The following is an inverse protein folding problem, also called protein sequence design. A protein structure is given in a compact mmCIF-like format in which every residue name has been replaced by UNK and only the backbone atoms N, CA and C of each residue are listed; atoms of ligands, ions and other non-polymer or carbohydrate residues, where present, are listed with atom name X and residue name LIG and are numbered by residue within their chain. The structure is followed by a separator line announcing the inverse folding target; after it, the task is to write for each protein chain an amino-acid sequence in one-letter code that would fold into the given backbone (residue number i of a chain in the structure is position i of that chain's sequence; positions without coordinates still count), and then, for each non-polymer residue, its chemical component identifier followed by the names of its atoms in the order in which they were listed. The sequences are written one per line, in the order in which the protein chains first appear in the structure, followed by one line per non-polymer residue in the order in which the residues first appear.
data_IF_935296664428
#
_entry.id   IF_935296664428
#
_cell.length_a   1.000
_cell.length_b   1.000
_cell.length_c   1.000
_cell.angle_alpha   90.00
_cell.angle_beta   90.00
_cell.angle_gamma   90.00
#
_symmetry.space_group_name_H-M   'P 1'
#
loop_
_entity.id
_entity.type
_entity.pdbx_description
1 polymer ?
#
# COMPACT_ATOMS: atom_id res chain seq x y z
N UNK A 1 -8.26 -13.29 -4.14
CA UNK A 1 -7.69 -11.65 -3.26
C UNK A 1 -6.49 -11.72 -3.57
N UNK A 2 -5.86 -10.39 -3.45
CA UNK A 2 -4.33 -9.60 -4.02
C UNK A 2 -3.67 -9.35 -3.16
N UNK A 3 -2.28 -9.03 -3.18
CA UNK A 3 -1.39 -8.99 -2.69
C UNK A 3 -0.40 -7.76 -2.94
N UNK A 4 -0.33 -6.09 -2.62
CA UNK A 4 0.75 -5.96 -3.34
C UNK A 4 2.33 -5.94 -2.54
N UNK A 5 3.36 -5.24 -3.46
CA UNK A 5 4.62 -5.27 -3.24
C UNK A 5 4.70 -3.45 -3.29
N UNK A 6 4.94 -2.97 -2.15
CA UNK A 6 5.63 -1.43 -2.23
C UNK A 6 7.05 -2.17 -2.71
N UNK A 7 7.56 -1.32 -4.17
CA UNK A 7 8.59 -2.36 -4.73
C UNK A 7 9.91 -0.72 -4.56
N UNK A 8 10.14 -0.45 -3.49
CA UNK A 8 10.85 0.46 -2.62
C UNK A 8 10.92 0.87 -1.32
N UNK A 9 12.11 1.12 -1.07
CA UNK A 9 12.35 2.03 0.26
C UNK A 9 12.76 3.42 0.49
N UNK A 10 13.34 4.16 1.07
CA UNK A 10 14.03 5.27 1.27
C UNK A 10 15.60 5.21 0.77
N UNK A 11 15.83 5.83 -0.51
CA UNK A 11 17.51 5.62 -0.53
C UNK A 11 17.40 4.48 -1.43
N UNK A 12 16.73 3.29 -1.67
CA UNK A 12 16.46 1.91 -1.93
C UNK A 12 18.14 2.06 -3.11
N UNK A 13 17.74 3.04 -4.01
CA UNK A 13 18.55 2.91 -5.25
C UNK A 13 20.51 3.30 -4.88
N UNK A 14 20.90 3.89 -3.76
CA UNK A 14 21.77 3.87 -2.85
C UNK A 14 22.11 2.72 -2.37
N UNK A 15 21.42 2.81 -1.28
CA UNK A 15 21.35 1.74 -0.19
C UNK A 15 21.78 0.19 -0.62
N UNK A 16 21.06 -0.26 -1.89
CA UNK A 16 21.26 -1.38 -3.07
C UNK A 16 22.45 -1.51 -3.63
N UNK A 17 23.11 -0.12 -4.03
CA UNK A 17 24.02 0.26 -5.44
C UNK A 17 23.31 0.04 -6.55
N UNK A 18 22.42 0.31 -6.68
CA UNK A 18 21.41 0.15 -7.81
C UNK A 18 20.90 1.95 -8.69
N UNK A 19 21.45 3.48 -7.86
CA UNK A 19 20.93 4.46 -8.50
C UNK A 19 21.55 4.51 -9.99
N UNK A 20 20.44 4.84 -9.98
CA UNK A 20 19.91 5.06 -11.98
C UNK A 20 19.80 3.75 -12.60
N UNK A 21 19.37 2.93 -12.11
CA UNK A 21 19.11 1.11 -12.70
C UNK A 21 18.01 0.46 -11.67
N UNK A 22 17.45 1.27 -10.70
CA UNK A 22 16.27 0.24 -10.02
C UNK A 22 15.12 0.15 -11.15
N UNK A 23 14.67 0.64 -11.79
CA UNK A 23 14.05 -0.19 -12.81
C UNK A 23 14.23 -1.62 -13.32
N UNK A 24 15.89 -1.95 -14.08
CA UNK A 24 16.02 -2.85 -14.08
C UNK A 24 15.94 -3.78 -12.97
N UNK A 25 16.92 -3.49 -11.69
CA UNK A 25 16.91 -4.56 -10.46
C UNK A 25 15.33 -4.98 -9.91
N UNK A 26 14.63 -3.85 -10.18
CA UNK A 26 13.44 -4.48 -9.46
C UNK A 26 12.89 -5.61 -10.73
N UNK A 27 12.85 -5.35 -11.96
CA UNK A 27 12.43 -5.93 -12.80
C UNK A 27 13.07 -7.55 -13.18
N UNK A 28 14.24 -7.46 -12.32
CA UNK A 28 14.85 -9.21 -12.14
C UNK A 28 14.02 -9.75 -10.99
N UNK A 29 13.23 -9.10 -10.14
CA UNK A 29 12.68 -9.80 -8.88
C UNK A 29 11.37 -10.25 -9.65
N UNK A 30 10.77 -9.54 -10.82
CA UNK A 30 9.14 -9.57 -10.79
C UNK A 30 8.74 -11.40 -11.41
N UNK A 31 9.54 -11.99 -11.69
CA UNK A 31 9.06 -13.32 -11.87
C UNK A 31 8.89 -13.90 -10.87
N UNK A 32 9.98 -13.96 -9.60
CA UNK A 32 9.76 -14.75 -8.07
C UNK A 32 8.82 -14.20 -7.61
N UNK A 33 8.47 -13.19 -7.77
CA UNK A 33 7.54 -12.02 -6.98
C UNK A 33 5.83 -12.43 -7.59
N UNK A 34 6.00 -12.65 -8.63
CA UNK A 34 4.66 -13.42 -9.38
C UNK A 34 4.83 -15.13 -8.93
N UNK A 35 5.75 -15.79 -8.55
CA UNK A 35 5.43 -16.75 -8.08
C UNK A 35 5.19 -17.22 -6.69
N UNK A 36 5.90 -15.64 -5.80
CA UNK A 36 4.87 -15.81 -4.36
C UNK A 36 3.69 -15.78 -4.45
N UNK A 37 3.69 -14.89 -5.70
CA UNK A 37 1.70 -14.63 -5.25
C UNK A 37 1.61 -12.95 -5.10
N UNK A 38 2.49 -11.99 -5.30
CA UNK A 38 2.42 -10.97 -5.38
C UNK A 38 1.58 -10.85 -7.04
N UNK A 39 0.44 -9.85 -6.91
CA UNK A 39 -0.48 -9.33 -8.05
C UNK A 39 0.26 -7.92 -8.32
N UNK A 40 0.43 -6.97 -7.59
CA UNK A 40 1.06 -5.89 -8.20
C UNK A 40 2.08 -5.24 -7.24
N UNK A 41 2.85 -4.40 -7.82
CA UNK A 41 3.32 -3.54 -7.43
C UNK A 41 3.28 -2.07 -7.51
N UNK A 42 3.23 -1.36 -6.29
CA UNK A 42 3.22 0.43 -6.16
C UNK A 42 5.01 0.52 -6.19
N UNK A 43 4.98 1.23 -7.34
CA UNK A 43 6.53 1.49 -7.77
C UNK A 43 6.75 3.14 -7.13
N UNK A 44 7.46 3.41 -6.81
CA UNK A 44 8.03 5.31 -6.37
C UNK A 44 7.92 6.35 -7.66
N UNK A 45 8.33 7.89 -7.39
CA UNK A 45 7.25 8.72 -7.91
C UNK A 45 8.69 8.69 -9.26
N UNK A 46 7.95 8.42 -10.64
CA UNK A 46 8.75 7.78 -12.12
C UNK A 46 9.19 9.11 -12.66
N UNK A 47 8.87 9.89 -12.54
CA UNK A 47 8.91 11.44 -13.27
C UNK A 47 10.27 11.78 -12.68
N UNK A 48 11.18 13.25 -13.29
CA UNK A 48 11.69 13.58 -12.71
C UNK A 48 11.85 14.64 -11.84
N UNK A 49 12.90 14.64 -10.31
CA UNK A 49 12.74 15.02 -9.38
C UNK A 49 13.58 16.39 -9.62
N UNK A 50 14.07 17.10 -8.26
CA UNK A 50 14.54 18.40 -7.57
C UNK A 50 16.47 18.34 -8.55
N UNK A 51 16.52 16.64 -8.00
CA UNK A 51 18.13 16.04 -8.50
C UNK A 51 17.92 14.80 -9.11
N UNK A 52 18.45 14.34 -9.83
CA UNK A 52 18.74 13.12 -10.45
C UNK A 52 19.26 12.14 -9.27
N UNK A 53 19.61 12.47 -8.03
CA UNK A 53 19.25 10.78 -7.03
C UNK A 53 18.50 11.69 -5.71
N UNK A 54 16.94 11.79 -5.87
CA UNK A 54 15.81 12.41 -5.44
C UNK A 54 14.87 11.66 -5.80
N UNK A 55 14.44 10.82 -4.33
CA UNK A 55 13.58 9.82 -4.60
C UNK A 55 11.67 10.54 -4.93
N UNK A 56 11.73 11.47 -5.81
CA UNK A 56 10.68 11.69 -6.40
C UNK A 56 9.74 12.72 -5.35
N UNK A 57 9.40 12.70 -4.54
CA UNK A 57 9.00 13.17 -3.57
C UNK A 57 8.84 14.73 -3.44
N UNK A 58 9.61 15.59 -4.14
CA UNK A 58 9.82 16.56 -4.92
C UNK A 58 10.02 17.24 -6.23
N UNK A 59 9.17 16.71 -6.86
CA UNK A 59 8.84 16.64 -8.42
C UNK A 59 9.48 17.90 -9.26
N UNK A 60 9.71 18.17 -10.57
CA UNK A 60 10.22 18.71 -11.22
C UNK A 60 9.72 18.61 -12.54
N UNK A 61 9.46 17.90 -13.19
CA UNK A 61 9.03 17.55 -14.59
C UNK A 61 8.59 16.33 -14.61
N UNK A 62 6.88 16.53 -14.83
CA UNK A 62 5.83 15.45 -14.58
C UNK A 62 6.04 14.35 -16.19
N UNK A 63 6.63 15.20 -16.70
CA UNK A 63 6.50 14.80 -18.37
C UNK A 63 8.19 13.93 -18.89
N UNK A 64 8.94 14.41 -17.91
CA UNK A 64 10.09 13.83 -18.32
C UNK A 64 10.85 12.15 -17.10
N UNK A 65 10.58 11.27 -17.83
CA UNK A 65 11.02 9.97 -17.10
C UNK A 65 12.60 9.46 -17.32
N UNK A 66 13.42 10.05 -17.20
CA UNK A 66 14.62 10.26 -17.25
C UNK A 66 14.73 9.69 -19.01
N UNK A 67 14.45 11.29 -20.23
CA UNK A 67 14.54 11.14 -21.25
C UNK A 67 15.56 12.67 -21.46
N UNK A 68 15.35 13.78 -20.95
CA UNK A 68 16.16 14.76 -20.93
C UNK A 68 17.19 15.23 -19.50
N UNK A 69 18.34 15.50 -20.17
CA UNK A 69 19.40 16.25 -19.18
C UNK A 69 19.00 17.41 -18.78
N UNK A 70 18.62 17.20 -17.33
CA UNK A 70 18.26 18.00 -16.65
C UNK A 70 18.24 17.88 -14.95
N UNK A 71 18.60 18.88 -14.13
CA UNK A 71 18.82 18.40 -12.52
C UNK A 71 19.63 17.34 -12.05
N UNK A 72 20.99 17.60 -12.82
CA UNK A 72 21.60 17.09 -12.54
C UNK A 72 22.06 15.82 -13.33
N UNK A 73 21.12 14.86 -14.00
CA UNK A 73 21.29 13.78 -15.13
C UNK A 73 20.21 13.96 -15.82
N UNK A 74 20.49 12.68 -16.78
CA UNK A 74 19.38 12.79 -17.84
C UNK A 74 18.40 11.36 -17.18
N UNK A 75 18.95 10.27 -16.65
CA UNK A 75 18.14 9.41 -15.66
C UNK A 75 17.36 10.44 -14.45
N UNK A 76 16.51 9.25 -14.23
CA UNK A 76 15.96 9.70 -12.61
C UNK A 76 16.65 8.52 -11.86
N UNK A 77 16.74 9.20 -10.20
CA UNK A 77 16.94 8.51 -9.26
C UNK A 77 16.56 6.44 -10.05
N UNK A 78 15.95 6.31 -10.60
CA UNK A 78 15.42 5.10 -10.65
C UNK A 78 15.52 4.37 -11.94
N UNK A 79 15.90 5.06 -13.27
CA UNK A 79 16.43 5.05 -14.29
C UNK A 79 16.12 5.61 -15.66
N UNK A 80 15.13 5.40 -16.75
CA UNK A 80 14.86 6.17 -17.53
C UNK A 80 13.37 5.51 -18.14
N UNK A 81 12.85 6.69 -19.17
CA UNK A 81 11.82 5.82 -19.77
C UNK A 81 11.97 4.48 -20.65
N UNK A 82 12.95 3.70 -21.02
CA UNK A 82 13.05 2.57 -21.80
C UNK A 82 12.72 1.33 -20.60
N UNK A 83 13.82 1.81 -19.78
CA UNK A 83 13.91 0.83 -18.23
C UNK A 83 12.61 0.77 -17.78
N UNK A 84 12.01 1.92 -17.39
CA UNK A 84 10.70 1.75 -17.15
C UNK A 84 9.55 1.00 -17.94
N UNK A 85 9.56 1.20 -19.31
CA UNK A 85 8.39 0.67 -20.12
C UNK A 85 9.11 -0.74 -20.09
N UNK A 86 10.17 -1.23 -19.98
CA UNK A 86 10.60 -2.56 -19.73
C UNK A 86 9.89 -2.97 -18.80
N UNK A 87 10.05 -2.80 -17.60
CA UNK A 87 9.55 -3.03 -16.39
C UNK A 87 8.03 -3.40 -16.48
N UNK A 88 7.58 -2.76 -17.12
CA UNK A 88 6.15 -2.55 -16.65
C UNK A 88 5.64 -3.58 -18.10
N UNK A 89 6.03 -3.71 -19.14
CA UNK A 89 6.10 -5.14 -19.94
C UNK A 89 6.09 -6.57 -19.24
N UNK A 90 7.16 -6.78 -18.49
CA UNK A 90 7.74 -7.85 -17.57
C UNK A 90 6.64 -8.31 -16.72
N UNK A 91 6.11 -7.30 -16.09
CA UNK A 91 5.19 -6.83 -14.88
C UNK A 91 3.83 -7.46 -15.45
N UNK A 92 3.51 -6.94 -15.98
CA UNK A 92 2.10 -7.12 -17.32
C UNK A 92 1.96 -9.04 -17.93
N UNK A 93 3.41 -9.13 -18.20
CA UNK A 93 3.56 -10.48 -18.59
C UNK A 93 3.67 -11.71 -17.63
N UNK A 94 3.85 -11.09 -16.40
CA UNK A 94 4.31 -12.69 -15.54
C UNK A 94 2.34 -12.11 -14.68
N UNK A 95 1.58 -11.44 -14.99
CA UNK A 95 0.32 -11.61 -14.58
C UNK A 95 0.10 -10.38 -13.44
N UNK A 96 0.81 -9.20 -12.97
CA UNK A 96 1.12 -8.40 -12.28
C UNK A 96 0.60 -7.12 -12.65
N UNK A 97 -0.05 -6.26 -12.19
CA UNK A 97 -0.44 -4.62 -12.11
C UNK A 97 0.90 -4.07 -11.54
N UNK A 98 0.56 -2.79 -11.72
CA UNK A 98 1.60 -1.70 -11.68
C UNK A 98 0.61 -0.61 -10.57
N UNK A 99 0.65 0.16 -9.99
CA UNK A 99 0.13 1.75 -9.55
C UNK A 99 1.40 2.56 -9.36
N UNK A 100 1.29 3.60 -9.93
CA UNK A 100 2.52 4.74 -10.17
C UNK A 100 2.11 5.58 -9.01
N UNK A 101 2.97 6.31 -8.27
CA UNK A 101 3.25 7.31 -7.16
C UNK A 101 2.65 8.49 -7.86
N UNK A 102 1.67 9.09 -7.69
CA UNK A 102 1.18 10.75 -7.70
C UNK A 102 1.22 11.71 -6.50
N UNK A 103 2.70 12.16 -6.85
CA UNK A 103 3.33 13.29 -6.03
C UNK A 103 2.45 14.79 -6.58
N UNK A 104 1.47 15.09 -5.90
CA UNK A 104 0.90 16.08 -6.86
C UNK A 104 0.66 17.50 -6.38
N UNK A 105 0.63 17.33 -4.78
CA UNK A 105 0.36 18.51 -3.92
C UNK A 105 1.26 19.49 -4.12
N UNK A 106 2.81 19.38 -3.99
CA UNK A 106 3.67 20.34 -4.39
C UNK A 106 4.97 20.06 -5.44
N UNK A 107 5.75 21.25 -5.37
CA UNK A 107 7.31 20.56 -6.69
C UNK A 107 7.77 21.33 -5.60
N UNK A 108 9.43 20.80 -5.96
CA UNK A 108 10.55 21.58 -5.70
C UNK A 108 11.43 21.82 -7.00
N UNK A 109 12.56 22.46 -6.85
CA UNK A 109 13.51 22.27 -7.59
C UNK A 109 13.52 23.32 -8.93
N UNK A 110 12.65 24.63 -9.01
CA UNK A 110 11.88 25.53 -9.78
C UNK A 110 13.81 26.22 -10.41
N UNK A 111 13.53 26.51 -11.07
CA UNK A 111 15.10 27.33 -11.75
C UNK A 111 15.05 28.91 -11.22
N UNK A 112 14.01 29.18 -10.84
CA UNK A 112 14.20 31.19 -11.03
C UNK A 112 13.17 31.31 -9.54
N UNK A 113 13.40 32.40 -9.08
CA UNK A 113 12.64 33.34 -8.02
C UNK A 113 12.14 34.25 -8.77
N UNK A 114 10.64 34.39 -8.06
CA UNK A 114 9.54 35.55 -8.68
C UNK A 114 9.20 35.90 -7.27
N UNK A 115 8.45 37.63 -7.49
CA UNK A 115 7.60 38.22 -6.70
C UNK A 115 6.23 37.73 -6.97
N UNK A 116 5.34 37.13 -5.49
CA UNK A 116 3.69 36.81 -6.37
C UNK A 116 3.53 38.03 -6.00
N UNK A 117 2.31 38.62 -7.21
CA UNK A 117 1.48 40.09 -7.06
C UNK A 117 0.89 40.02 -5.94
N UNK A 118 0.25 39.38 -5.50
CA UNK A 118 -0.95 39.03 -4.79
C UNK A 118 -0.83 39.72 -2.89
N UNK A 119 0.37 38.78 -3.07
CA UNK A 119 0.89 39.11 -1.28
C UNK A 119 2.53 39.41 -1.11
N UNK A 120 3.04 40.02 -2.33
CA UNK A 120 4.46 40.46 -2.94
C UNK A 120 5.86 39.78 -1.97
N UNK A 121 5.38 38.79 -2.01
CA UNK A 121 6.41 37.15 -1.36
C UNK A 121 7.22 36.75 -2.74
N UNK A 122 8.43 36.88 -2.44
CA UNK A 122 9.57 35.63 -3.14
C UNK A 122 9.18 34.11 -2.68
N UNK A 123 9.41 33.66 -3.93
CA UNK A 123 9.02 32.46 -3.81
C UNK A 123 9.88 31.76 -4.94
N UNK A 124 10.62 30.35 -4.96
CA UNK A 124 11.23 29.23 -6.08
C UNK A 124 9.86 28.77 -6.71
N UNK A 125 9.21 29.45 -7.97
CA UNK A 125 7.76 28.97 -8.41
C UNK A 125 8.07 28.98 -9.98
N UNK A 126 9.18 29.62 -10.43
CA UNK A 126 9.36 29.13 -12.02
C UNK A 126 10.21 28.42 -12.65
N UNK A 127 9.43 27.65 -13.19
CA UNK A 127 9.76 26.31 -13.71
C UNK A 127 9.75 26.32 -15.39
N UNK A 128 11.01 25.97 -15.92
CA UNK A 128 10.97 25.76 -17.46
C UNK A 128 11.57 24.41 -17.74
N UNK A 129 10.76 23.39 -17.39
CA UNK A 129 11.40 22.06 -17.40
C UNK A 129 11.24 21.51 -19.36
N UNK A 130 12.65 20.78 -19.43
CA UNK A 130 13.23 20.98 -20.46
C UNK A 130 12.01 19.75 -21.77
N UNK A 131 10.83 19.39 -20.81
CA UNK A 131 10.03 18.32 -21.72
C UNK A 131 9.03 19.53 -22.39
N UNK A 132 9.22 20.72 -22.19
CA UNK A 132 8.29 22.17 -22.50
C UNK A 132 6.59 21.40 -22.46
N UNK A 133 6.29 20.36 -21.33
CA UNK A 133 4.96 20.06 -21.50
C UNK A 133 4.19 20.77 -20.16
N UNK A 134 4.20 21.36 -19.35
CA UNK A 134 3.69 21.86 -18.17
C UNK A 134 5.07 23.24 -17.52
N UNK A 135 5.52 24.18 -18.02
CA UNK A 135 5.89 24.74 -17.65
C UNK A 135 4.89 26.11 -16.39
N UNK A 136 5.69 26.24 -15.24
CA UNK A 136 4.55 27.03 -14.05
C UNK A 136 5.73 28.10 -13.69
N UNK A 137 4.75 29.06 -13.37
CA UNK A 137 5.31 30.30 -12.35
C UNK A 137 4.18 30.38 -11.12
N UNK A 138 4.10 31.57 -10.50
CA UNK A 138 3.93 31.97 -9.49
C UNK A 138 2.34 31.17 -9.02
N UNK A 139 1.38 31.76 -10.70
CA UNK A 139 -0.16 31.50 -9.99
C UNK A 139 -0.48 30.17 -10.45
N UNK A 140 0.84 29.36 -10.81
CA UNK A 140 -0.04 27.95 -10.41
C UNK A 140 0.49 27.05 -9.01
N UNK A 141 0.75 28.19 -8.32
CA UNK A 141 1.19 27.70 -6.78
C UNK A 141 0.16 28.38 -5.99
N UNK A 142 -0.37 28.38 -4.67
CA UNK A 142 -1.10 29.13 -3.38
C UNK A 142 0.15 30.16 -3.02
N UNK A 143 -0.27 31.28 -2.55
CA UNK A 143 -1.71 31.88 -3.14
C UNK A 143 -1.35 31.93 -4.42
N UNK A 144 -2.49 31.71 -5.39
CA UNK A 144 -2.95 32.01 -7.43
C UNK A 144 -3.81 33.06 -7.22
N UNK A 145 -4.37 33.47 -8.54
CA UNK A 145 -5.78 34.13 -8.74
C UNK A 145 -6.64 33.40 -8.93
N UNK A 146 -6.85 31.75 -8.80
CA UNK A 146 -7.96 31.16 -8.68
C UNK A 146 -7.96 30.48 -7.31
N UNK A 147 -7.46 30.77 -6.03
CA UNK A 147 -7.22 30.34 -5.24
C UNK A 147 -6.48 31.05 -4.16
N UNK A 148 -7.02 32.46 -3.64
CA UNK A 148 -5.70 33.14 -2.71
C UNK A 148 -5.66 32.44 -1.15
N UNK A 149 -6.43 31.80 -1.01
CA UNK A 149 -6.47 31.25 0.63
C UNK A 149 -6.84 29.99 0.60
N UNK A 150 -5.79 28.75 0.16
CA UNK A 150 -5.41 27.51 0.46
C UNK A 150 -7.33 26.77 0.93
N UNK A 151 -8.34 26.63 0.36
CA UNK A 151 -9.46 26.27 1.30
C UNK A 151 -9.75 25.14 1.55
N UNK A 152 -8.91 24.00 0.82
CA UNK A 152 -8.88 22.74 1.35
C UNK A 152 -7.54 21.85 1.30
N UNK A 153 -6.90 21.24 2.63
CA UNK A 153 -5.98 20.87 2.62
C UNK A 153 -5.28 21.58 3.80
N UNK A 154 -3.78 20.78 3.85
CA UNK A 154 -2.91 21.06 5.01
C UNK A 154 -1.26 21.94 4.28
N UNK A 155 -0.91 22.31 4.96
CA UNK A 155 0.52 22.78 4.06
C UNK A 155 1.38 21.66 4.09
N UNK A 156 2.31 21.33 3.35
CA UNK A 156 3.30 20.63 3.49
C UNK A 156 4.46 21.71 3.49
N UNK A 157 5.17 21.86 4.70
CA UNK A 157 6.44 22.52 4.82
C UNK A 157 7.59 22.50 3.93
N UNK A 158 8.33 23.92 3.66
CA UNK A 158 9.01 24.08 2.65
C UNK A 158 9.11 24.30 1.25
N UNK A 159 7.63 23.57 0.39
CA UNK A 159 7.15 23.61 -1.12
C UNK A 159 5.99 24.30 -1.29
N UNK A 160 6.19 25.05 -2.68
CA UNK A 160 5.53 25.67 -2.94
C UNK A 160 3.99 24.31 -3.51
N UNK A 161 2.78 24.59 -3.31
CA UNK A 161 1.77 24.28 -3.21
C UNK A 161 1.10 24.10 -4.23
N UNK A 162 0.50 22.94 -5.23
CA UNK A 162 0.07 23.40 -6.61
C UNK A 162 -1.42 24.11 -6.60
N UNK A 163 -1.87 24.94 -7.18
CA UNK A 163 -3.21 25.34 -7.32
C UNK A 163 -4.08 24.85 -8.25
N UNK A 164 -5.14 23.57 -7.82
CA UNK A 164 -5.65 22.32 -8.71
C UNK A 164 -6.95 23.22 -9.26
N UNK A 165 -7.41 24.24 -8.90
CA UNK A 165 -8.12 25.19 -9.03
C UNK A 165 -7.88 25.88 -10.68
N UNK A 166 -6.25 26.22 -10.33
CA UNK A 166 -6.05 26.46 -11.79
C UNK A 166 -6.10 25.76 -12.93
N UNK A 167 -6.58 26.19 -14.46
CA UNK A 167 -7.03 25.23 -15.21
C UNK A 167 -5.99 24.67 -16.07
N UNK A 168 -4.83 25.49 -15.71
CA UNK A 168 -3.46 25.10 -16.47
C UNK A 168 -2.69 24.25 -15.24
N UNK A 169 -3.09 23.71 -14.62
CA UNK A 169 -2.28 23.12 -13.39
C UNK A 169 -3.13 21.64 -13.63
N UNK A 170 -4.82 21.70 -13.52
CA UNK A 170 -5.54 20.83 -13.66
C UNK A 170 -5.35 20.02 -15.20
N UNK A 171 -5.28 20.81 -16.07
CA UNK A 171 -4.68 20.16 -17.45
C UNK A 171 -3.76 19.18 -17.47
N UNK A 172 -2.71 19.84 -16.34
CA UNK A 172 -1.53 19.09 -16.41
C UNK A 172 -1.49 17.64 -15.68
N UNK A 173 -2.15 18.16 -14.99
CA UNK A 173 -2.34 16.66 -13.82
C UNK A 173 -3.12 15.75 -14.51
N UNK A 174 -3.92 16.09 -15.48
CA UNK A 174 -4.94 15.06 -16.03
C UNK A 174 -4.17 14.62 -17.15
N UNK A 175 -3.14 15.08 -18.14
CA UNK A 175 -2.51 14.12 -19.00
C UNK A 175 -1.58 13.95 -18.56
N UNK A 176 -1.10 13.98 -17.05
CA UNK A 176 0.08 13.05 -16.74
C UNK A 176 -0.54 12.34 -15.67
N UNK A 177 -2.10 11.85 -15.51
CA UNK A 177 -2.88 10.95 -15.42
C UNK A 177 -3.12 9.77 -16.48
N UNK A 178 -3.13 10.47 -17.31
CA UNK A 178 -3.07 9.60 -18.89
C UNK A 178 -2.21 9.18 -19.29
N UNK A 179 -0.45 9.92 -19.50
CA UNK A 179 0.11 9.29 -19.71
C UNK A 179 0.63 8.05 -18.92
N UNK A 180 0.27 8.13 -17.77
CA UNK A 180 0.50 6.98 -16.69
C UNK A 180 0.06 5.51 -16.96
N UNK A 181 -1.30 6.12 -17.32
CA UNK A 181 -2.10 4.69 -17.88
C UNK A 181 -2.25 4.52 -19.52
N UNK A 182 -2.67 5.04 -19.97
CA UNK A 182 -2.41 5.13 -21.72
C UNK A 182 -1.45 5.09 -22.45
N UNK A 183 -0.26 5.90 -21.95
CA UNK A 183 0.60 5.43 -22.89
C UNK A 183 1.81 4.40 -22.31
N UNK A 184 2.17 4.57 -20.74
CA UNK A 184 3.36 3.57 -20.32
C UNK A 184 2.03 2.36 -19.54
N UNK A 185 0.92 2.46 -19.58
CA UNK A 185 0.16 0.97 -19.30
C UNK A 185 0.12 0.81 -17.77
N UNK A 186 0.39 1.51 -16.87
CA UNK A 186 0.08 1.96 -15.35
C UNK A 186 -1.35 1.13 -15.00
N UNK A 187 -2.00 0.37 -13.87
CA UNK A 187 -2.98 -0.03 -13.70
C UNK A 187 -3.68 0.43 -12.61
N UNK A 188 -2.79 1.43 -12.06
CA UNK A 188 -3.04 2.35 -10.69
C UNK A 188 -2.54 2.98 -10.27
N UNK A 189 -2.95 4.14 -9.52
CA UNK A 189 -2.76 5.43 -8.41
C UNK A 189 -2.40 5.40 -6.83
N UNK A 190 -1.40 5.64 -6.43
CA UNK A 190 -0.92 5.89 -5.26
C UNK A 190 -1.15 7.38 -4.63
N UNK A 191 -1.89 8.01 -4.55
CA UNK A 191 -2.01 9.62 -3.99
C UNK A 191 -0.75 10.07 -2.96
N UNK A 192 0.06 10.61 -2.97
CA UNK A 192 0.57 11.25 -2.08
C UNK A 192 -0.05 12.02 -0.77
N UNK A 193 0.47 12.49 -0.02
CA UNK A 193 -0.25 13.22 1.00
C UNK A 193 -1.50 13.86 0.42
N UNK A 194 -2.92 13.12 0.46
CA UNK A 194 -3.95 13.12 0.55
C UNK A 194 -4.28 14.67 1.47
N UNK A 195 -4.16 14.85 2.08
CA UNK A 195 -4.94 15.51 3.37
C UNK A 195 -3.99 17.36 3.13
N UNK A 196 -2.90 17.49 1.90
CA UNK A 196 -2.88 18.78 1.34
C UNK A 196 -3.80 19.30 0.55
N UNK A 197 -4.56 18.69 -0.25
CA UNK A 197 -4.75 19.32 -1.19
C UNK A 197 -6.88 18.51 -1.15
N UNK A 198 -7.24 19.44 -2.00
CA UNK A 198 -8.99 18.91 -1.73
C UNK A 198 -9.36 17.27 -2.78
N UNK A 199 -9.70 16.57 -1.51
CA UNK A 199 -10.63 15.47 -2.16
C UNK A 199 -10.95 15.28 -3.72
N UNK A 200 -11.60 16.31 -4.71
CA UNK A 200 -12.01 16.60 -5.39
C UNK A 200 -11.09 16.38 -6.80
N UNK A 201 -10.04 16.70 -6.50
CA UNK A 201 -9.21 16.38 -7.54
C UNK A 201 -8.70 14.73 -7.92
N UNK A 202 -9.10 13.81 -6.83
CA UNK A 202 -8.44 13.02 -7.21
C UNK A 202 -9.61 11.98 -7.36
N UNK A 203 -10.74 12.40 -6.78
CA UNK A 203 -12.09 11.96 -7.66
C UNK A 203 -12.33 11.69 -9.50
N UNK A 204 -12.47 13.42 -9.49
CA UNK A 204 -12.52 13.41 -11.20
C UNK A 204 -11.12 12.82 -11.89
N UNK A 205 -9.72 12.51 -11.43
CA UNK A 205 -9.14 11.74 -11.89
C UNK A 205 -9.09 9.89 -12.09
N UNK A 206 -9.85 9.82 -11.21
CA UNK A 206 -10.30 8.17 -11.14
C UNK A 206 -11.72 7.97 -11.83
N UNK A 207 -12.76 8.87 -12.33
CA UNK A 207 -13.95 9.19 -12.75
C UNK A 207 -13.15 8.83 -14.39
N UNK A 208 -12.36 9.80 -14.73
CA UNK A 208 -11.81 9.49 -15.71
C UNK A 208 -12.31 8.44 -16.83
N UNK A 209 -12.73 8.03 -18.11
CA UNK A 209 -12.50 6.67 -18.82
C UNK A 209 -11.47 6.76 -19.65
N UNK A 210 -10.20 6.32 -19.03
CA UNK A 210 -8.77 5.50 -19.23
C UNK A 210 -9.16 4.85 -20.57
N UNK A 211 -8.30 4.79 -21.58
CA UNK A 211 -8.53 4.17 -22.81
C UNK A 211 -7.39 3.06 -22.36
N UNK A 212 -7.10 1.73 -22.49
CA UNK A 212 -6.21 0.71 -22.06
C UNK A 212 -6.34 -0.37 -22.93
N UNK A 213 -5.29 -0.91 -23.78
CA UNK A 213 -5.78 -2.06 -24.83
C UNK A 213 -6.73 -1.54 -25.95
N UNK A 214 -6.80 -0.27 -26.01
CA UNK A 214 -8.52 0.00 -27.08
C UNK A 214 -9.70 -0.20 -26.32
N UNK A 215 -9.29 -0.47 -24.75
CA UNK A 215 -11.25 -0.57 -23.75
C UNK A 215 -10.84 0.43 -22.88
N UNK A 216 -12.08 0.78 -22.55
CA UNK A 216 -12.20 1.67 -21.21
C UNK A 216 -12.03 0.98 -20.15
N UNK A 217 -10.96 1.48 -19.54
CA UNK A 217 -10.51 1.04 -17.93
C UNK A 217 -10.34 1.86 -17.05
N UNK A 218 -11.26 1.35 -15.89
CA UNK A 218 -10.40 1.89 -14.60
C UNK A 218 -9.48 2.22 -13.57
N UNK A 219 -8.34 2.89 -13.27
CA UNK A 219 -7.73 2.27 -12.42
C UNK A 219 -7.58 2.15 -10.92
N UNK A 220 -6.63 1.61 -10.43
CA UNK A 220 -7.12 0.96 -8.69
C UNK A 220 -6.92 2.52 -8.10
N UNK A 221 -7.43 3.12 -7.39
CA UNK A 221 -6.50 3.90 -6.72
C UNK A 221 -6.79 4.09 -5.07
N UNK A 222 -5.52 4.77 -4.39
CA UNK A 222 -5.07 4.29 -3.08
C UNK A 222 -4.85 5.27 -2.76
N UNK A 223 -5.31 6.38 -1.66
CA UNK A 223 -4.54 7.85 -1.32
C UNK A 223 -3.72 7.22 0.20
N UNK A 224 -3.01 8.48 0.33
CA UNK A 224 -2.02 8.23 1.47
C UNK A 224 -2.57 9.26 2.57
N UNK A 225 -3.57 9.00 3.49
CA UNK A 225 -4.81 9.92 4.28
C UNK A 225 -4.20 9.35 5.82
N UNK A 226 -2.44 9.80 5.76
CA UNK A 226 -2.35 10.03 7.44
C UNK A 226 -2.59 10.38 8.69
N UNK A 227 -3.91 9.78 8.79
CA UNK A 227 -4.54 10.58 9.88
C UNK A 227 -5.41 9.52 11.00
N UNK A 228 -6.08 9.97 11.57
CA UNK A 228 -6.94 9.11 12.41
C UNK A 228 -8.13 8.42 11.59
N UNK A 229 -8.74 7.24 12.42
CA UNK A 229 -9.76 6.56 11.44
C UNK A 229 -10.88 7.56 10.87
N UNK A 230 -11.68 7.90 12.01
CA UNK A 230 -12.57 9.06 11.17
C UNK A 230 -12.32 10.15 10.59
N UNK A 231 -11.15 10.74 10.24
CA UNK A 231 -10.57 11.95 9.04
C UNK A 231 -10.82 10.88 7.50
N UNK A 232 -9.61 9.74 8.04
CA UNK A 232 -9.91 9.04 6.53
C UNK A 232 -11.42 8.70 6.39
N UNK A 233 -12.05 8.00 6.78
CA UNK A 233 -13.36 7.62 7.11
C UNK A 233 -14.35 8.92 6.26
N UNK A 234 -14.08 10.33 6.85
CA UNK A 234 -14.31 11.43 6.14
C UNK A 234 -14.06 11.98 4.51
N UNK A 235 -12.59 11.45 4.87
CA UNK A 235 -11.94 11.83 3.61
C UNK A 235 -12.50 10.90 2.22
N UNK A 236 -12.60 9.09 2.14
CA UNK A 236 -13.54 8.24 1.90
C UNK A 236 -14.49 9.21 1.31
N UNK A 237 -15.66 9.28 2.26
CA UNK A 237 -16.86 9.75 1.80
C UNK A 237 -16.47 11.04 0.50
N UNK A 238 -15.67 11.80 1.07
CA UNK A 238 -15.52 12.96 0.49
C UNK A 238 -15.24 12.46 -1.00
N UNK A 239 -14.32 11.67 -1.66
CA UNK A 239 -13.62 11.40 -2.66
C UNK A 239 -14.56 9.86 -3.87
N UNK A 240 -15.49 9.21 -2.47
CA UNK A 240 -15.92 8.29 -3.68
C UNK A 240 -17.50 8.72 -3.93
N UNK A 241 -18.20 10.34 -2.90
CA UNK A 241 -19.14 10.77 -3.42
C UNK A 241 -18.67 11.19 -5.46
N UNK A 242 -17.34 11.35 -5.63
CA UNK A 242 -17.36 11.93 -7.07
C UNK A 242 -17.04 10.91 -7.67
N UNK A 243 -16.62 9.96 -7.54
CA UNK A 243 -16.42 8.77 -8.94
C UNK A 243 -17.39 7.43 -8.48
N UNK A 244 -17.79 6.56 -9.23
CA UNK A 244 -18.13 5.42 -9.88
C UNK A 244 -17.42 4.58 -8.95
N UNK A 245 -15.99 5.04 -8.70
CA UNK A 245 -14.96 3.84 -8.94
C UNK A 245 -14.54 3.79 -7.10
N UNK A 246 -14.33 2.51 -6.79
CA UNK A 246 -13.76 2.66 -5.12
C UNK A 246 -12.32 2.86 -4.70
N UNK A 247 -12.49 3.97 -4.72
CA UNK A 247 -11.47 4.60 -3.80
C UNK A 247 -10.99 4.22 -2.31
N UNK A 248 -9.62 3.56 -1.77
CA UNK A 248 -9.11 3.08 -1.29
C UNK A 248 -8.19 4.18 0.23
N UNK A 249 -8.06 3.55 1.09
CA UNK A 249 -6.80 4.59 2.29
C UNK A 249 -5.77 3.66 2.63
N UNK A 250 -4.81 4.11 2.80
CA UNK A 250 -3.96 3.24 3.65
C UNK A 250 -4.46 3.28 4.98
N UNK A 251 -4.76 2.16 5.69
CA UNK A 251 -4.86 2.04 6.99
C UNK A 251 -4.19 2.09 8.25
N UNK A 252 -3.93 3.45 8.36
CA UNK A 252 -2.89 4.11 9.23
C UNK A 252 -3.51 3.43 10.58
N UNK A 253 -4.08 3.81 11.05
CA UNK A 253 -4.77 3.18 12.35
C UNK A 253 -4.66 2.35 13.21
N UNK A 254 -4.92 1.07 12.09
CA UNK A 254 -4.59 -0.54 12.31
C UNK A 254 -3.41 -0.29 12.13
N UNK A 255 -1.93 -0.01 10.99
CA UNK A 255 -0.78 -0.18 11.36
C UNK A 255 -0.42 0.34 12.99
N UNK A 256 -0.68 1.23 13.39
CA UNK A 256 -0.41 1.98 14.95
C UNK A 256 -0.55 0.92 15.80
N UNK A 257 -2.04 -0.07 15.50
CA UNK A 257 -2.06 -1.22 16.62
C UNK A 257 -1.64 -2.17 16.62
N UNK A 258 -1.09 -2.58 15.12
CA UNK A 258 -0.03 -3.57 15.28
C UNK A 258 1.10 -3.28 15.71
N UNK A 259 1.66 -1.82 15.37
CA UNK A 259 3.07 -1.62 16.02
C UNK A 259 2.57 -2.20 17.37
N UNK A 260 2.17 -1.68 18.46
CA UNK A 260 1.54 -1.61 19.66
C UNK A 260 1.42 -2.72 19.93
N UNK A 261 0.48 -4.08 19.17
CA UNK A 261 0.76 -5.74 19.39
C UNK A 261 2.68 -5.72 19.12
N UNK A 262 2.78 -5.67 18.99
CA UNK A 262 4.54 -6.34 18.48
C UNK A 262 5.37 -5.56 19.05
N UNK A 263 5.11 -4.18 19.31
CA UNK A 263 6.39 -3.47 20.15
C UNK A 263 6.20 -3.41 21.60
N UNK A 264 5.01 -4.01 22.47
CA UNK A 264 4.45 -3.96 23.92
C UNK A 264 3.76 -5.07 24.33
N UNK A 265 4.71 -5.75 24.33
CA UNK A 265 4.19 -7.18 24.99
C UNK A 265 3.01 -7.00 25.91
N UNK A 266 2.31 -5.65 26.58
CA UNK A 266 1.26 -5.98 27.41
C UNK A 266 0.35 -5.06 26.48
N UNK A 267 0.42 -5.17 25.37
CA UNK A 267 -1.02 -4.76 24.64
C UNK A 267 -2.24 -5.37 24.56
N UNK A 268 -3.44 -4.96 24.77
CA UNK A 268 -4.37 -5.57 24.93
C UNK A 268 -5.13 -6.12 23.78
N UNK A 269 -5.01 -7.70 23.34
CA UNK A 269 -5.33 -7.58 21.84
C UNK A 269 -7.14 -7.68 21.56
N UNK A 270 -7.57 -6.91 22.78
CA UNK A 270 -9.00 -6.85 23.02
C UNK A 270 -9.32 -5.62 21.55
N UNK A 271 -8.21 -4.47 21.61
CA UNK A 271 -7.87 -2.99 20.95
C UNK A 271 -8.17 -3.90 19.44
N UNK A 272 -7.65 -4.34 19.07
CA UNK A 272 -7.91 -5.35 17.63
C UNK A 272 -9.46 -5.71 17.25
N UNK A 273 -10.50 -5.81 18.33
CA UNK A 273 -11.41 -6.07 17.53
C UNK A 273 -12.47 -4.98 17.66
N UNK A 274 -11.88 -3.86 18.30
CA UNK A 274 -13.02 -2.41 17.62
C UNK A 274 -13.22 -1.59 16.87
N UNK A 275 -13.84 -0.92 16.57
CA UNK A 275 -13.82 -0.25 15.26
C UNK A 275 -12.74 1.14 14.70
N UNK A 276 -11.79 1.12 15.50
CA UNK A 276 -10.98 2.24 15.16
C UNK A 276 -9.82 2.02 14.41
N UNK A 277 -9.81 1.10 13.49
CA UNK A 277 -9.44 0.85 12.03
C UNK A 277 -10.25 0.80 10.54
N UNK A 278 -9.52 1.22 10.05
CA UNK A 278 -10.53 1.16 8.40
C UNK A 278 -10.93 0.02 7.96
N UNK A 279 -10.06 -1.03 8.23
CA UNK A 279 -10.57 -2.22 7.61
C UNK A 279 -11.59 -3.02 8.78
N UNK A 280 -11.54 -2.78 9.90
CA UNK A 280 -13.14 -3.17 10.73
C UNK A 280 -14.12 -2.30 10.14
N UNK A 281 -13.92 -1.24 9.67
CA UNK A 281 -15.28 -0.41 9.09
C UNK A 281 -15.93 -0.46 7.92
N UNK A 282 -14.45 -0.14 6.64
CA UNK A 282 -14.59 -0.03 5.57
C UNK A 282 -13.53 -1.49 4.85
N UNK A 283 -13.57 -2.63 5.09
CA UNK A 283 -12.85 -3.55 4.53
C UNK A 283 -12.67 -3.25 2.67
N UNK A 284 -13.50 -2.92 2.48
CA UNK A 284 -12.94 -3.03 0.80
C UNK A 284 -12.43 -1.69 0.43
N UNK A 285 -12.49 -0.54 1.03
CA UNK A 285 -11.59 0.40 0.98
C UNK A 285 -10.20 0.49 1.86
N UNK A 286 -10.00 -0.23 2.52
CA UNK A 286 -8.88 -0.67 3.40
C UNK A 286 -7.27 -1.27 2.67
N UNK A 287 -6.42 -0.49 2.38
CA UNK A 287 -5.24 -1.17 2.03
C UNK A 287 -4.09 -1.09 3.41
N UNK A 288 -4.20 -2.50 3.76
CA UNK A 288 -3.94 -2.56 5.14
C UNK A 288 -2.07 -2.86 4.72
N UNK A 289 -1.41 -2.50 5.57
CA UNK A 289 0.47 -2.58 5.73
C UNK A 289 0.71 -2.26 7.47
N UNK A 290 1.94 -3.04 6.82
CA UNK A 290 2.99 -2.79 8.20
C UNK A 290 3.48 -1.66 8.21
N UNK A 291 4.72 -1.96 7.52
CA UNK A 291 5.66 -0.67 7.37
C UNK A 291 5.57 0.06 5.70
N UNK A 292 6.27 1.00 5.43
CA UNK A 292 6.50 1.74 4.22
C UNK A 292 7.55 2.37 4.24
N UNK A 293 8.21 3.19 3.33
CA UNK A 293 9.34 4.07 3.68
C UNK A 293 9.56 5.02 4.12
N UNK A 294 8.15 5.67 5.03
CA UNK A 294 8.36 6.69 5.86
C UNK A 294 8.13 6.74 7.39
N UNK A 295 7.97 5.28 7.34
CA UNK A 295 8.12 5.32 8.90
C UNK A 295 8.94 5.63 9.41
N UNK A 296 10.66 5.16 9.34
CA UNK A 296 11.67 5.84 10.16
C UNK A 296 11.90 5.53 11.47
N UNK A 297 11.93 5.73 12.33
CA UNK A 297 11.89 5.77 13.57
C UNK A 297 10.80 5.16 14.25
N UNK A 298 9.57 5.08 13.90
CA UNK A 298 7.73 4.73 13.93
C UNK A 298 8.27 3.44 13.38
N UNK A 299 9.08 3.24 12.54
CA UNK A 299 8.99 1.42 12.06
C UNK A 299 8.71 0.25 13.27
N UNK A 300 8.52 -1.12 13.16
CA UNK A 300 8.34 -1.85 13.87
C UNK A 300 9.22 -2.71 14.00
N UNK A 301 9.65 -2.61 15.24
CA UNK A 301 11.07 -3.53 15.47
C UNK A 301 10.88 -4.62 15.94
N UNK A 302 10.13 -5.32 16.61
CA UNK A 302 9.95 -6.44 17.48
C UNK A 302 9.18 -7.08 16.86
N UNK A 303 8.73 -8.65 16.73
CA UNK A 303 7.72 -9.93 16.57
C UNK A 303 6.65 -9.16 14.95
N UNK A 304 7.48 -8.51 13.85
CA UNK A 304 6.52 -7.97 12.88
C UNK A 304 5.82 -8.78 12.02
N UNK A 305 5.94 -10.38 12.11
CA UNK A 305 5.41 -11.39 11.46
C UNK A 305 4.19 -11.31 12.14
N UNK A 306 3.81 -11.10 13.72
CA UNK A 306 2.53 -10.94 14.50
C UNK A 306 1.42 -10.09 13.33
N UNK A 307 2.35 -8.72 13.13
CA UNK A 307 1.32 -7.61 12.44
C UNK A 307 1.15 -8.31 11.01
N UNK A 308 2.31 -9.07 10.14
CA UNK A 308 2.42 -9.70 8.38
C UNK A 308 1.11 -10.41 8.62
N UNK A 309 1.20 -11.23 9.70
CA UNK A 309 0.12 -12.02 9.89
C UNK A 309 -1.33 -11.94 9.77
N UNK A 310 -1.71 -10.98 10.83
CA UNK A 310 -2.87 -10.10 10.69
C UNK A 310 -3.53 -9.64 9.61
N UNK A 311 -2.61 -8.87 8.52
CA UNK A 311 -3.15 -8.26 7.60
C UNK A 311 -3.23 -8.88 6.18
N UNK A 312 -2.79 -10.35 6.28
CA UNK A 312 -2.90 -11.16 5.40
C UNK A 312 -4.23 -12.12 5.56
N UNK A 313 -4.70 -12.47 7.06
CA UNK A 313 -5.48 -13.44 7.43
C UNK A 313 -6.94 -12.31 7.63
N UNK A 314 -7.20 -10.70 7.71
CA UNK A 314 -8.30 -10.51 7.66
C UNK A 314 -8.40 -9.67 5.81
N UNK A 315 -9.21 -9.15 6.10
CA UNK A 315 -9.81 -8.84 5.04
C UNK A 315 -9.08 -7.29 4.64
N UNK A 316 -9.18 -6.42 3.40
CA UNK A 316 -8.26 -5.51 3.22
C UNK A 316 -7.57 -5.54 2.04
N UNK A 317 -6.65 -5.16 1.55
CA UNK A 317 -5.83 -5.30 0.57
C UNK A 317 -4.67 -4.88 0.88
N UNK A 318 -3.28 -5.88 1.21
CA UNK A 318 -2.44 -6.18 2.21
C UNK A 318 -1.16 -5.79 1.29
N UNK A 319 0.03 -4.73 1.20
CA UNK A 319 0.25 -4.04 1.60
C UNK A 319 1.90 -4.87 1.74
N UNK A 320 2.87 -5.41 1.11
CA UNK A 320 4.26 -5.99 1.84
C UNK A 320 5.51 -4.79 1.37
N UNK A 321 5.87 -4.51 2.42
CA UNK A 321 6.83 -3.31 2.09
C UNK A 321 8.47 -4.09 1.91
N UNK A 322 9.29 -3.85 0.65
CA UNK A 322 10.16 -3.84 -0.01
C UNK A 322 11.13 -4.43 1.39
N UNK A 323 11.51 -3.98 1.65
CA UNK A 323 12.63 -3.71 2.64
C UNK A 323 12.28 -4.69 3.94
N UNK A 324 10.94 -4.91 4.38
CA UNK A 324 11.42 -6.08 5.32
C UNK A 324 11.09 -7.40 4.22
N UNK A 325 10.58 -7.42 3.71
CA UNK A 325 10.44 -8.55 2.74
C UNK A 325 11.97 -8.92 1.87
N UNK A 326 12.72 -8.46 1.59
CA UNK A 326 13.86 -8.66 0.94
C UNK A 326 15.16 -8.36 1.85
N UNK A 327 15.32 -7.18 2.50
CA UNK A 327 16.64 -6.78 3.41
C UNK A 327 16.25 -6.52 4.78
N UNK A 328 15.09 -7.37 5.09
CA UNK A 328 14.69 -7.80 6.54
C UNK A 328 14.72 -9.33 6.81
N UNK A 329 14.90 -9.82 5.46
CA UNK A 329 14.82 -11.12 4.99
C UNK A 329 13.64 -11.85 5.69
N UNK A 330 12.40 -11.08 5.63
CA UNK A 330 11.21 -11.55 6.44
C UNK A 330 10.32 -12.97 4.84
N UNK A 331 10.52 -12.65 3.87
CA UNK A 331 10.23 -13.29 2.80
C UNK A 331 10.49 -14.94 2.94
N UNK A 332 11.29 -15.74 3.79
CA UNK A 332 12.05 -17.09 4.21
C UNK A 332 10.87 -17.94 3.14
N UNK A 333 11.54 -17.87 2.15
CA UNK A 333 10.53 -19.24 1.27
C UNK A 333 10.51 -20.16 1.79
N UNK A 334 10.13 -21.25 0.99
CA UNK A 334 9.47 -22.80 1.41
C UNK A 334 9.41 -22.71 3.02
N UNK A 335 9.49 -21.86 4.13
CA UNK A 335 9.30 -22.08 5.49
C UNK A 335 7.76 -21.67 5.81
N UNK A 336 7.19 -22.32 7.25
CA UNK A 336 5.75 -21.74 7.29
C UNK A 336 6.10 -20.62 8.16
N UNK A 337 6.95 -19.94 8.26
CA UNK A 337 7.32 -18.87 9.58
C UNK A 337 7.59 -17.63 8.49
N UNK A 338 7.46 -17.26 7.23
CA UNK A 338 7.86 -16.50 6.40
C UNK A 338 6.41 -15.82 5.71
N UNK A 339 7.08 -14.85 5.00
CA UNK A 339 5.87 -13.73 4.20
C UNK A 339 4.97 -14.99 2.90
N UNK A 340 6.26 -15.39 2.86
CA UNK A 340 5.18 -16.63 1.54
C UNK A 340 4.79 -17.05 1.85
N UNK A 341 4.47 -18.27 3.17
CA UNK A 341 3.90 -18.46 3.65
C UNK A 341 2.56 -18.52 3.93
N UNK A 342 2.69 -17.06 4.25
CA UNK A 342 1.22 -16.06 4.91
C UNK A 342 0.58 -15.95 3.31
N UNK A 343 1.16 -15.33 2.60
CA UNK A 343 0.71 -14.73 0.85
C UNK A 343 0.02 -16.42 0.84
N UNK A 344 0.63 -17.62 0.65
CA UNK A 344 -0.33 -18.95 0.30
C UNK A 344 -1.39 -18.79 1.39
N UNK A 345 -1.61 -18.54 2.17
CA UNK A 345 -2.75 -18.35 3.22
C UNK A 345 -3.69 -17.77 3.38
N UNK A 346 -3.28 -16.60 2.59
CA UNK A 346 -3.80 -15.48 2.33
C UNK A 346 -4.76 -15.84 1.04
N UNK A 347 -4.10 -16.21 -0.17
CA UNK A 347 -5.12 -17.08 -1.45
C UNK A 347 -6.04 -17.79 -1.62
N UNK A 348 -5.36 -18.83 -0.56
CA UNK A 348 -6.17 -20.47 -0.70
C UNK A 348 -7.18 -20.71 0.27
N UNK A 349 -7.12 -19.50 1.58
CA UNK A 349 -7.73 -19.79 3.02
C UNK A 349 -8.68 -18.50 3.34
N UNK A 350 -8.22 -17.28 3.16
CA UNK A 350 -8.63 -16.44 3.77
C UNK A 350 -9.87 -16.24 3.31
N UNK A 351 -10.57 -16.43 2.57
CA UNK A 351 -11.88 -16.10 2.05
C UNK A 351 -12.90 -15.72 2.81
N UNK A 352 -14.29 -15.33 2.24
CA UNK A 352 -15.87 -15.27 3.75
C UNK A 352 -15.23 -14.22 4.36
N UNK A 353 -16.03 -13.86 5.01
CA UNK A 353 -16.42 -12.91 6.68
C UNK A 353 -15.18 -13.04 7.80
N UNK A 354 -14.69 -12.36 8.62
CA UNK A 354 -13.85 -12.53 9.71
C UNK A 354 -15.05 -12.73 10.90
N UNK A 355 -14.38 -14.10 11.32
CA UNK A 355 -15.60 -13.87 12.69
C UNK A 355 -14.30 -14.37 13.90
N UNK A 356 -14.96 -12.98 14.84
CA UNK A 356 -13.70 -13.51 16.18
C UNK A 356 -14.45 -14.56 16.98
N UNK A 357 -13.31 -15.46 17.37
CA UNK A 357 -14.15 -16.53 18.02
C UNK A 357 -14.00 -16.25 19.71
N UNK A 358 -12.01 -15.82 20.26
CA UNK A 358 -12.02 -15.11 21.54
C UNK A 358 -11.43 -14.12 21.28
N UNK A 359 -11.57 -12.99 22.22
CA UNK A 359 -10.52 -12.34 22.43
C UNK A 359 -10.28 -11.93 23.67
N UNK A 360 -9.40 -11.45 24.63
CA UNK A 360 -8.44 -11.41 25.55
C UNK A 360 -7.51 -10.47 25.94
N UNK A 361 -6.63 -10.08 26.99
CA UNK A 361 -5.80 -9.73 27.00
C UNK A 361 -4.57 -9.95 25.98
N UNK A 362 -4.52 -10.87 26.16
CA UNK A 362 -3.23 -11.92 25.39
C UNK A 362 -3.51 -13.03 24.66
N UNK A 363 -4.80 -12.83 23.96
CA UNK A 363 -5.33 -14.52 22.96
C UNK A 363 -6.28 -13.62 21.88
N UNK A 364 -6.01 -13.58 20.62
CA UNK A 364 -7.22 -13.57 19.87
C UNK A 364 -7.34 -14.38 18.80
N UNK A 365 -8.28 -15.01 19.07
CA UNK A 365 -8.78 -16.10 17.90
C UNK A 365 -9.58 -15.53 17.08
N UNK A 366 -9.94 -16.27 16.17
CA UNK A 366 -10.55 -15.82 14.22
C UNK A 366 -10.69 -16.50 13.77
N UNK A 367 -11.81 -16.81 13.19
CA UNK A 367 -12.05 -17.49 11.73
C UNK A 367 -12.74 -16.66 10.54
N UNK A 368 -11.66 -17.55 9.15
CA UNK A 368 -12.40 -17.05 8.12
C UNK A 368 -13.32 -17.63 7.44
N UNK A 369 -14.37 -17.53 7.06
CA UNK A 369 -16.06 -18.45 6.72
C UNK A 369 -15.30 -19.16 5.93
N UNK A 370 -14.46 -19.17 4.40
CA UNK A 370 -14.08 -19.79 3.56
C UNK A 370 -15.56 -18.95 2.40
N UNK A 371 -14.99 -18.66 0.99
CA UNK A 371 -15.39 -18.93 0.13
C UNK A 371 -15.72 -19.54 -0.62
N UNK A 372 -17.10 -19.76 -1.58
CA UNK A 372 -17.06 -20.71 -2.85
C UNK A 372 -17.86 -20.00 -3.74
N UNK A 373 -17.16 -20.15 -4.80
CA UNK A 373 -17.92 -19.44 -5.82
C UNK A 373 -18.54 -20.54 -7.01
N UNK A 374 -19.03 -20.94 -7.14
CA UNK A 374 -20.00 -22.27 -8.53
C UNK A 374 -20.45 -21.77 -9.40
N UNK A 375 -20.46 -20.10 -9.61
CA UNK A 375 -20.74 -19.63 -10.44
C UNK A 375 -19.74 -19.45 -11.77
N UNK A 376 -18.28 -20.01 -11.22
CA UNK A 376 -17.32 -19.79 -12.91
C UNK A 376 -17.21 -21.17 -12.77
N UNK A 377 -16.75 -21.52 -14.07
CA UNK A 377 -15.87 -22.94 -14.30
C UNK A 377 -14.86 -22.57 -13.82
N UNK A 378 -14.38 -24.31 -12.95
CA UNK A 378 -13.31 -23.71 -11.75
C UNK A 378 -13.31 -22.64 -10.65
N UNK A 379 -15.08 -22.85 -10.22
CA UNK A 379 -14.97 -22.19 -9.32
C UNK A 379 -14.08 -21.80 -7.92
N UNK A 380 -13.65 -20.51 -7.36
CA UNK A 380 -12.48 -20.35 -6.52
C UNK A 380 -13.07 -21.09 -4.76
N UNK A 381 -12.46 -22.10 -4.63
CA UNK A 381 -13.01 -22.76 -3.21
C UNK A 381 -11.78 -21.82 -2.06
N UNK A 382 -12.28 -21.18 -1.13
CA UNK A 382 -11.72 -20.86 -0.24
C UNK A 382 -12.08 -21.58 1.03
N UNK A 383 -11.51 -22.86 1.31
CA UNK A 383 -12.73 -23.25 2.84
C UNK A 383 -12.29 -22.53 3.64
N UNK A 384 -11.89 -21.55 3.92
CA UNK A 384 -11.70 -20.70 5.57
C UNK A 384 -10.43 -21.39 5.93
N UNK A 385 -9.98 -20.32 7.47
CA UNK A 385 -8.94 -20.55 8.41
C UNK A 385 -9.49 -20.38 9.83
N UNK A 386 -8.45 -20.64 10.55
CA UNK A 386 -8.37 -20.39 12.24
C UNK A 386 -7.05 -19.67 11.98
N UNK A 387 -7.13 -18.11 12.75
CA UNK A 387 -6.14 -17.99 13.34
C UNK A 387 -6.03 -17.45 14.42
N UNK A 388 -4.86 -17.54 15.09
CA UNK A 388 -4.59 -17.47 16.90
C UNK A 388 -3.44 -16.46 16.93
N UNK A 389 -3.50 -14.98 17.36
CA UNK A 389 -2.64 -14.64 17.72
C UNK A 389 -2.28 -14.71 19.37
N UNK A 390 -1.16 -14.79 19.75
CA UNK A 390 -0.30 -14.78 21.19
C UNK A 390 0.36 -14.20 22.08
N UNK A 391 -0.15 -13.01 22.78
CA UNK A 391 0.69 -11.79 23.15
C UNK A 391 1.53 -12.59 24.28
N UNK A 392 1.55 -13.50 24.67
CA UNK A 392 2.45 -13.90 26.16
C UNK A 392 4.16 -14.72 25.16
N UNK A 393 4.59 -14.11 26.05
CA UNK A 393 6.30 -14.06 25.89
C UNK A 393 6.74 -15.63 26.25
N UNK A 394 6.24 -15.79 27.09
CA UNK A 394 6.96 -17.32 27.88
C UNK A 394 6.34 -18.76 27.35
N UNK A 395 5.20 -18.58 27.09
CA UNK A 395 4.78 -19.70 26.97
C UNK A 395 3.37 -19.62 25.51
N UNK A 396 2.93 -20.99 24.88
CA UNK A 396 2.01 -21.47 23.95
C UNK A 396 0.86 -21.15 24.65
N UNK A 397 -0.52 -20.20 23.90
CA UNK A 397 -1.34 -20.53 24.59
C UNK A 397 -2.57 -20.50 23.88
N UNK A 398 -3.40 -20.95 23.77
CA UNK A 398 -4.97 -21.45 23.18
C UNK A 398 -6.19 -21.32 24.19
N UNK A 399 -7.44 -21.57 23.52
CA UNK A 399 -8.32 -22.18 24.04
C UNK A 399 -9.86 -22.99 23.58
N UNK A 400 -10.53 -23.25 23.77
CA UNK A 400 -11.29 -23.76 22.90
C UNK A 400 -12.34 -22.96 22.77
N UNK A 401 -12.68 -22.98 21.25
CA UNK A 401 -13.56 -22.59 20.37
C UNK A 401 -14.36 -22.61 19.98
N UNK A 402 -15.28 -22.56 19.47
CA UNK A 402 -16.32 -23.01 18.49
C UNK A 402 -16.55 -22.68 17.22
N UNK A 403 -16.42 -23.42 16.37
CA UNK A 403 -15.83 -23.13 14.99
C UNK A 403 -17.16 -23.52 14.02
N UNK A 404 -17.01 -22.73 13.01
CA UNK A 404 -18.25 -23.39 12.09
C UNK A 404 -18.51 -25.27 11.33
N UNK A 405 -17.13 -25.62 11.73
CA UNK A 405 -17.05 -27.04 10.93
C UNK A 405 -16.60 -27.98 12.71
N UNK A 406 -18.19 -28.26 12.40
CA UNK A 406 -18.15 -30.25 13.79
C UNK A 406 -17.00 -31.11 12.94
N UNK A 407 -16.76 -32.07 13.33
CA UNK A 407 -16.16 -32.97 13.44
C UNK A 407 -14.96 -32.75 11.67
N UNK A 408 -13.68 -31.73 11.94
CA UNK A 408 -13.14 -31.03 10.77
C UNK A 408 -12.01 -31.40 11.46
N UNK A 409 -10.79 -32.08 10.84
CA UNK A 409 -9.66 -31.83 11.07
C UNK A 409 -8.96 -30.54 10.67
N UNK A 410 -7.88 -30.43 11.18
CA UNK A 410 -7.18 -29.19 11.22
C UNK A 410 -5.66 -29.28 10.62
N UNK A 411 -4.95 -28.71 9.78
CA UNK A 411 -3.25 -29.01 9.81
C UNK A 411 -2.89 -27.06 10.33
N UNK A 412 -2.11 -27.16 10.41
CA UNK A 412 -1.33 -25.82 10.65
C UNK A 412 -0.38 -25.61 9.47
N UNK A 413 -0.61 -24.78 8.88
CA UNK A 413 0.09 -23.89 7.66
C UNK A 413 0.94 -22.68 7.56
N UNK A 414 1.07 -21.86 8.22
CA UNK A 414 1.97 -20.81 8.91
C UNK A 414 1.80 -20.83 10.21
N UNK A 415 3.12 -20.37 10.92
CA UNK A 415 3.15 -20.15 12.28
C UNK A 415 4.54 -19.79 12.50
N UNK A 416 5.14 -18.64 13.51
CA UNK A 416 5.84 -18.01 13.82
C UNK A 416 5.71 -17.32 15.15
N UNK A 417 6.94 -17.21 15.96
CA UNK A 417 7.08 -16.82 17.27
C UNK A 417 8.35 -16.92 18.30
N UNK A 418 8.43 -16.57 19.63
CA UNK A 418 9.52 -17.33 20.44
C UNK A 418 10.13 -18.70 20.30
N UNK A 419 9.00 -19.31 20.11
CA UNK A 419 9.05 -21.23 20.42
C UNK A 419 9.10 -21.53 18.38
N UNK A 420 10.16 -22.01 18.01
CA UNK A 420 9.42 -22.60 16.34
C UNK A 420 9.51 -24.07 16.45
N UNK A 421 8.62 -24.46 17.80
CA UNK A 421 8.17 -25.95 17.35
C UNK A 421 6.63 -26.37 16.53
N UNK A 422 6.63 -26.82 16.16
CA UNK A 422 5.33 -27.42 15.67
C UNK A 422 3.90 -27.39 15.39
N UNK A 423 3.54 -26.66 15.72
CA UNK A 423 1.95 -26.74 15.91
C UNK A 423 1.38 -28.14 15.59
N UNK A 424 0.56 -29.19 16.74
CA UNK A 424 -0.17 -30.28 16.22
C UNK A 424 -1.86 -29.85 15.59
N UNK A 425 -1.86 -30.61 14.97
CA UNK A 425 -2.89 -30.77 14.12
C UNK A 425 -4.38 -30.92 15.10
N UNK A 426 -5.76 -30.14 14.98
CA UNK A 426 -6.54 -30.08 16.05
C UNK A 426 -7.59 -30.71 14.99
N UNK A 427 -8.57 -31.41 15.89
CA UNK A 427 -9.94 -31.83 15.19
C UNK A 427 -10.69 -31.74 16.17
N UNK A 428 -12.08 -30.53 15.52
CA UNK A 428 -13.33 -30.14 16.19
C UNK A 428 -14.16 -31.71 16.54
N UNK A 429 -14.94 -31.16 17.28
CA UNK A 429 -15.93 -32.07 17.71
C UNK A 429 -17.50 -31.77 17.37
N UNK A 430 -18.02 -32.57 17.15
CA UNK A 430 -19.51 -32.75 16.85
C UNK A 430 -20.34 -31.33 16.83
N UNK A 431 -19.84 -30.28 18.12
CA UNK A 431 -20.23 -29.54 18.11
C UNK A 431 -19.73 -27.91 17.25
N UNK A 432 -18.62 -28.36 16.84
CA UNK A 432 -17.85 -27.46 16.44
C UNK A 432 -16.34 -27.16 17.04
N UNK A 433 -16.17 -27.57 18.37
CA UNK A 433 -15.08 -27.08 19.22
C UNK A 433 -14.00 -27.57 19.22
N UNK A 434 -12.76 -26.79 19.32
CA UNK A 434 -11.34 -27.45 19.60
C UNK A 434 -10.50 -26.06 19.89
N UNK A 435 -9.46 -26.88 20.95
CA UNK A 435 -8.50 -25.53 21.37
C UNK A 435 -7.75 -25.52 20.40
N UNK A 436 -7.24 -24.26 19.96
CA UNK A 436 -6.19 -23.73 19.04
C UNK A 436 -5.14 -22.65 19.67
N UNK A 437 -3.64 -23.31 20.01
CA UNK A 437 -3.01 -22.61 20.58
C UNK A 437 -1.60 -21.95 19.24
N UNK A 438 -0.99 -21.03 19.82
CA UNK A 438 -0.19 -20.15 19.13
C UNK A 438 0.95 -19.86 20.05
N UNK A 439 2.36 -20.08 19.47
CA UNK A 439 3.20 -20.30 19.81
C UNK A 439 3.41 -18.65 20.70
N UNK A 440 4.72 -18.59 21.68
CA UNK A 440 4.60 -17.53 22.49
C UNK A 440 5.14 -16.20 21.68
N UNK A 441 5.07 -14.87 21.94
CA UNK A 441 4.92 -13.84 20.86
C UNK A 441 4.50 -14.23 19.54
N UNK A 442 3.64 -14.65 19.08
CA UNK A 442 3.42 -15.25 17.97
C UNK A 442 1.99 -15.62 17.48
N UNK A 443 1.99 -16.13 16.32
CA UNK A 443 0.62 -16.69 15.28
C UNK A 443 1.05 -18.32 15.02
N UNK A 444 -0.41 -18.55 15.04
CA UNK A 444 -0.88 -19.74 14.22
C UNK A 444 -1.75 -20.11 13.36
N UNK A 445 -1.42 -20.61 12.00
CA UNK A 445 -2.98 -20.18 11.48
C UNK A 445 -3.25 -22.13 10.50
N UNK A 446 -4.21 -22.15 11.01
CA UNK A 446 -4.77 -23.70 10.94
C UNK A 446 -5.90 -23.64 9.81
N UNK A 447 -5.60 -24.64 8.67
CA UNK A 447 -6.74 -24.81 7.59
C UNK A 447 -7.52 -26.13 7.62
N UNK A 448 -8.58 -26.62 7.24
CA UNK A 448 -8.98 -27.48 6.90
C UNK A 448 -8.58 -28.24 6.14
N UNK A 449 -8.77 -29.45 6.83
CA UNK A 449 -7.95 -30.65 5.72
C UNK A 449 -8.60 -31.84 5.11
#
# INVERSE_FOLDING_TARGET
MAVMMQAFYWDAPKHDKKEHEWWNFVAEKVEDLAKAGFNALWLPPVSKASSDTSMGYDPYDYFDLGDFDQKGGTKTFYGNRAELEALIAKTHKNGMGLYADMVINHNSGADEEETNPLDGQKRWTKFNPKSGKFPRNWNCFHPSRYEQVMMEGENFAGFPHLCHRNPEVYAAMYKYARMLIEELGFDGFRFDFVKGFGAWIIGLLAKYRYVKDGKEFTPYVVGEMWSGEEDIDKWLDKVNKMTDTQIAAFDFPLRYKLKDVCDKPSYDLRNLTNDGAVVMKRPMHAATFVDNHDMGDNAIINDKMMAYSFIMVHEGYPSIFWYDYYNNQLARPLTPNGIDALIIAHHKYAGGDSQILHADPDLYIMQRVGYKDDSVENGVDQPGLIYVLNNLGDKWSGTSVKTKWPNQKFAPIAWDGHDTAHPDERTTDADGNSEFPAPPRGFAIYAPV
#
